data_IF_263793887607
#
_entry.id   IF_263793887607
#
_cell.length_a   1.000
_cell.length_b   1.000
_cell.length_c   1.000
_cell.angle_alpha   90.00
_cell.angle_beta   90.00
_cell.angle_gamma   90.00
#
_symmetry.space_group_name_H-M   'P 1'
#
loop_
_entity.id
_entity.type
_entity.pdbx_description
1 polymer ?
#
# COMPACT_ATOMS: atom_id res chain seq x y z
N UNK A 1 10.67 -5.77 16.34
CA UNK A 1 11.09 -7.40 16.35
C UNK A 1 10.31 -8.31 15.56
N UNK A 2 10.84 -8.59 14.12
CA UNK A 2 9.40 -9.59 13.16
C UNK A 2 9.52 -11.12 14.12
N UNK A 3 8.43 -11.23 13.89
CA UNK A 3 8.01 -12.92 14.81
C UNK A 3 8.05 -13.81 13.31
N UNK A 4 8.52 -14.62 12.79
CA UNK A 4 8.38 -15.50 11.37
C UNK A 4 7.35 -17.04 12.21
N UNK A 5 6.05 -16.48 11.71
CA UNK A 5 4.64 -17.01 12.07
C UNK A 5 4.51 -18.02 11.04
N UNK A 6 5.25 -17.77 9.38
CA UNK A 6 4.59 -18.09 8.44
C UNK A 6 5.69 -18.17 7.04
N UNK A 7 5.68 -19.15 6.38
CA UNK A 7 7.10 -19.50 5.30
C UNK A 7 6.28 -18.46 4.03
N UNK A 8 6.33 -17.73 3.57
CA UNK A 8 6.33 -16.71 2.58
C UNK A 8 7.30 -17.16 1.56
N UNK A 9 6.81 -18.10 0.38
CA UNK A 9 7.09 -18.00 -0.29
C UNK A 9 7.59 -17.04 -1.68
N UNK A 10 8.95 -16.46 -2.16
CA UNK A 10 9.19 -15.79 -2.93
C UNK A 10 8.41 -15.77 -4.04
N UNK A 11 7.63 -14.63 -4.98
CA UNK A 11 6.90 -14.67 -6.04
C UNK A 11 8.16 -13.48 -6.89
N UNK A 12 8.84 -13.76 -7.96
CA UNK A 12 9.00 -13.26 -9.12
C UNK A 12 8.18 -11.90 -9.84
N UNK A 13 8.49 -11.23 -9.65
CA UNK A 13 8.33 -9.89 -10.65
C UNK A 13 8.57 -10.24 -11.93
N UNK A 14 7.40 -9.75 -12.80
CA UNK A 14 7.88 -9.31 -14.29
C UNK A 14 7.16 -8.52 -14.94
N UNK A 15 7.40 -7.61 -15.90
CA UNK A 15 6.48 -7.02 -16.46
C UNK A 15 6.03 -6.90 -18.24
N UNK A 16 4.61 -8.16 -17.89
CA UNK A 16 4.03 -8.05 -19.09
C UNK A 16 3.21 -6.95 -19.97
N UNK A 17 3.40 -6.34 -20.84
CA UNK A 17 2.94 -5.36 -22.02
C UNK A 17 2.86 -4.20 -20.91
N UNK A 18 3.45 -3.85 -20.49
CA UNK A 18 3.59 -2.37 -19.62
C UNK A 18 3.25 -2.76 -18.05
N UNK A 19 2.27 -3.97 -17.55
CA UNK A 19 1.86 -4.68 -16.69
C UNK A 19 2.75 -5.34 -15.66
N UNK A 20 2.05 -5.09 -14.55
CA UNK A 20 2.57 -6.25 -13.37
C UNK A 20 2.53 -6.87 -13.21
N UNK A 21 3.21 -7.92 -13.50
CA UNK A 21 2.49 -10.08 -13.14
C UNK A 21 3.76 -10.17 -11.86
N UNK A 22 3.17 -11.49 -11.57
CA UNK A 22 4.13 -12.29 -10.73
C UNK A 22 3.93 -13.72 -11.27
N UNK A 23 5.31 -14.54 -11.40
CA UNK A 23 5.32 -15.82 -11.60
C UNK A 23 5.10 -16.62 -10.18
N UNK A 24 4.25 -17.34 -9.62
CA UNK A 24 4.11 -18.10 -8.91
C UNK A 24 4.64 -19.12 -8.81
N UNK A 25 4.78 -20.28 -7.54
CA UNK A 25 6.20 -21.49 -7.11
C UNK A 25 5.53 -22.61 -8.38
N UNK A 26 4.44 -22.51 -8.61
CA UNK A 26 4.12 -23.12 -10.15
C UNK A 26 4.25 -22.93 -11.16
N UNK A 27 4.86 -21.92 -11.22
CA UNK A 27 4.94 -21.25 -13.20
C UNK A 27 4.09 -20.60 -13.79
N UNK A 28 2.72 -20.39 -12.85
CA UNK A 28 2.19 -19.76 -13.45
C UNK A 28 2.06 -17.84 -13.12
N UNK A 29 1.56 -17.66 -14.20
CA UNK A 29 1.49 -16.27 -14.45
C UNK A 29 0.26 -15.34 -14.33
N UNK A 30 -0.18 -14.35 -12.69
CA UNK A 30 -0.57 -14.09 -12.52
C UNK A 30 -0.69 -12.33 -12.62
N UNK A 31 -1.97 -11.66 -12.92
CA UNK A 31 -1.36 -9.81 -12.64
C UNK A 31 -1.30 -9.74 -10.73
N UNK A 32 -0.68 -8.33 -11.05
CA UNK A 32 -0.72 -7.79 -9.80
C UNK A 32 -2.23 -7.44 -9.19
N UNK A 33 -2.21 -7.52 -7.62
CA UNK A 33 -3.43 -6.64 -7.18
C UNK A 33 -3.60 -5.17 -7.99
N UNK A 34 -2.80 -4.54 -8.03
CA UNK A 34 -2.45 -3.18 -8.16
C UNK A 34 -2.61 -2.97 -10.05
N UNK A 35 -2.49 -4.01 -10.76
CA UNK A 35 -2.93 -4.31 -12.19
C UNK A 35 -4.42 -4.51 -11.93
N UNK A 36 -4.98 -5.53 -11.48
CA UNK A 36 -6.54 -5.84 -11.15
C UNK A 36 -7.15 -4.25 -11.05
N UNK A 37 -6.73 -3.83 -9.99
CA UNK A 37 -7.50 -2.33 -9.57
C UNK A 37 -6.97 -1.38 -10.58
N UNK A 38 -6.03 -1.15 -11.37
CA UNK A 38 -5.90 0.29 -12.31
C UNK A 38 -7.21 -0.45 -13.62
N UNK A 39 -7.08 -1.96 -13.58
CA UNK A 39 -7.94 -2.22 -15.12
C UNK A 39 -9.09 -2.00 -14.84
N UNK A 40 -9.89 -2.33 -13.69
CA UNK A 40 -11.12 -2.14 -13.19
C UNK A 40 -11.54 -0.86 -12.46
N UNK A 41 -10.68 -0.29 -12.90
CA UNK A 41 -11.25 1.21 -12.08
C UNK A 41 -11.96 2.08 -12.85
N UNK A 42 -12.89 2.25 -12.01
CA UNK A 42 -14.65 2.99 -12.51
C UNK A 42 -13.97 4.01 -13.43
N UNK A 43 -15.12 4.13 -14.56
CA UNK A 43 -15.34 5.41 -15.51
C UNK A 43 -15.43 6.51 -15.12
N UNK A 44 -16.04 7.01 -13.70
CA UNK A 44 -16.10 8.33 -12.98
C UNK A 44 -14.63 8.25 -12.18
N UNK A 45 -13.69 7.76 -11.81
CA UNK A 45 -12.56 7.89 -11.32
C UNK A 45 -11.38 7.95 -12.48
N UNK A 46 -11.55 7.20 -13.58
CA UNK A 46 -10.71 7.94 -14.89
C UNK A 46 -11.40 9.16 -15.34
N UNK A 47 -12.01 9.45 -15.12
CA UNK A 47 -12.77 10.82 -15.60
C UNK A 47 -12.51 12.01 -14.56
N UNK A 48 -12.07 11.91 -13.32
CA UNK A 48 -11.35 12.63 -12.24
C UNK A 48 -10.21 13.01 -12.70
N UNK A 49 -9.33 11.46 -12.69
CA UNK A 49 -8.03 11.88 -12.96
C UNK A 49 -7.77 12.90 -14.43
N UNK A 50 -8.50 12.48 -15.65
CA UNK A 50 -8.47 12.94 -16.47
C UNK A 50 -8.77 14.71 -16.50
N UNK A 51 -9.38 14.85 -15.71
CA UNK A 51 -9.99 16.13 -15.80
C UNK A 51 -8.91 17.00 -14.73
N UNK A 52 -8.08 16.57 -14.04
CA UNK A 52 -7.21 16.97 -13.50
C UNK A 52 -5.97 17.24 -14.04
N UNK A 53 -5.61 16.21 -14.60
CA UNK A 53 -4.24 16.26 -16.01
C UNK A 53 -4.70 17.14 -17.37
N UNK A 54 -5.48 17.45 -17.19
CA UNK A 54 -6.24 18.66 -18.53
C UNK A 54 -6.34 19.55 -17.55
N UNK A 55 -6.63 19.92 -16.19
CA UNK A 55 -6.42 21.63 -15.65
C UNK A 55 -4.98 21.88 -15.25
N UNK A 56 -4.17 20.56 -14.71
CA UNK A 56 -3.11 21.17 -14.11
C UNK A 56 -1.84 21.47 -15.40
N UNK A 57 -2.49 20.61 -16.71
CA UNK A 57 -1.27 20.31 -17.83
C UNK A 57 -0.55 19.08 -17.54
N UNK A 58 -0.49 18.61 -18.87
CA UNK A 58 0.13 16.90 -19.33
C UNK A 58 1.22 16.98 -18.48
N UNK A 59 2.30 17.93 -18.49
CA UNK A 59 3.61 17.67 -18.20
C UNK A 59 3.70 17.89 -16.58
N UNK A 60 3.00 18.77 -16.02
CA UNK A 60 2.57 19.31 -14.54
C UNK A 60 2.15 18.00 -13.77
N UNK A 61 0.95 17.34 -14.61
CA UNK A 61 0.96 16.42 -13.86
C UNK A 61 1.88 15.17 -13.64
N UNK A 62 2.82 15.11 -14.75
CA UNK A 62 3.72 13.93 -14.88
C UNK A 62 4.97 14.13 -13.99
N UNK A 63 4.92 15.55 -13.51
CA UNK A 63 6.07 15.92 -12.63
C UNK A 63 5.54 15.35 -10.99
N UNK A 64 4.57 16.27 -10.93
CA UNK A 64 3.67 15.77 -9.22
C UNK A 64 3.39 14.30 -9.69
N UNK A 65 3.32 13.29 -10.24
CA UNK A 65 2.37 11.78 -10.39
C UNK A 65 4.21 11.31 -9.85
N UNK A 66 5.54 11.85 -10.86
CA UNK A 66 6.75 10.62 -10.82
C UNK A 66 7.73 11.24 -9.30
N UNK A 67 7.32 12.87 -9.04
CA UNK A 67 7.70 12.90 -7.25
C UNK A 67 7.07 12.62 -5.91
N UNK A 68 5.76 12.35 -6.22
CA UNK A 68 5.10 11.69 -5.69
C UNK A 68 5.09 9.70 -5.06
N UNK A 69 4.83 9.01 -6.47
CA UNK A 69 6.08 8.00 -6.76
C UNK A 69 7.45 7.94 -5.79
N UNK A 70 8.57 8.94 -6.28
CA UNK A 70 9.96 8.75 -5.53
C UNK A 70 9.44 9.29 -3.72
N UNK A 71 8.98 9.69 -3.74
CA UNK A 71 8.74 10.24 -2.39
C UNK A 71 8.18 9.11 -1.44
N UNK A 72 7.06 8.29 -2.01
CA UNK A 72 6.38 6.72 -1.25
C UNK A 72 7.41 5.98 -1.30
N UNK A 73 8.17 5.48 -2.51
CA UNK A 73 8.96 4.67 -2.37
C UNK A 73 10.32 5.28 -1.50
N UNK A 74 10.83 6.35 -1.34
CA UNK A 74 11.65 6.46 0.08
C UNK A 74 11.23 6.49 1.22
N UNK A 75 9.81 6.83 1.30
CA UNK A 75 9.08 6.63 2.74
C UNK A 75 9.00 5.22 3.07
N UNK A 76 8.84 4.07 2.31
CA UNK A 76 8.61 2.54 2.58
C UNK A 76 9.85 1.97 3.19
N UNK A 77 11.38 2.56 2.12
CA UNK A 77 12.33 2.15 2.32
C UNK A 77 12.86 2.50 4.03
N UNK A 78 12.63 3.56 4.16
CA UNK A 78 12.82 3.84 5.99
C UNK A 78 11.73 3.11 6.73
N UNK A 79 10.33 2.93 6.49
CA UNK A 79 9.65 1.96 7.18
C UNK A 79 10.06 0.46 7.67
N UNK A 80 10.27 -0.25 5.88
CA UNK A 80 11.06 -1.38 5.98
C UNK A 80 12.45 -1.49 6.62
N UNK A 81 13.44 -0.87 6.62
CA UNK A 81 14.26 -0.47 7.23
C UNK A 81 14.28 -0.33 8.60
N UNK A 82 13.27 0.36 9.07
CA UNK A 82 13.01 0.25 10.50
C UNK A 82 12.19 -1.20 11.19
N UNK A 83 11.27 -1.85 10.35
CA UNK A 83 10.65 -2.32 11.06
C UNK A 83 11.78 -3.82 10.94
N UNK A 84 12.32 -4.10 10.03
CA UNK A 84 13.60 -4.96 9.82
C UNK A 84 14.60 -4.72 11.16
N UNK A 85 14.65 -3.77 11.51
CA UNK A 85 16.13 -3.51 12.33
C UNK A 85 15.96 -2.68 13.62
N UNK A 86 14.96 -2.47 13.91
CA UNK A 86 14.28 -1.42 15.06
C UNK A 86 15.06 -0.17 15.22
N UNK A 87 15.45 0.24 13.95
CA UNK A 87 16.37 1.77 14.66
C UNK A 87 16.15 2.58 13.07
N UNK A 88 15.73 3.48 13.32
CA UNK A 88 15.57 4.71 11.79
C UNK A 88 16.74 5.07 11.33
N UNK A 89 17.03 4.57 9.69
CA UNK A 89 17.84 5.32 9.54
C UNK A 89 18.34 6.95 9.82
N UNK A 90 19.49 7.65 9.84
CA UNK A 90 19.66 8.82 10.01
C UNK A 90 19.03 9.84 9.06
N UNK A 91 19.00 11.20 9.31
CA UNK A 91 18.11 11.99 8.67
C UNK A 91 19.26 12.01 7.06
N UNK A 92 18.65 12.22 5.98
CA UNK A 92 19.37 12.10 4.84
C UNK A 92 20.15 13.83 4.78
N UNK A 93 21.26 13.47 4.00
CA UNK A 93 22.14 15.03 4.11
C UNK A 93 21.53 15.54 2.79
N UNK A 94 20.40 14.80 1.97
CA UNK A 94 19.79 15.75 0.95
C UNK A 94 18.79 16.05 1.32
N UNK A 95 18.47 17.41 1.19
CA UNK A 95 17.23 17.91 1.17
C UNK A 95 15.65 17.16 0.80
N UNK A 96 16.04 17.17 -0.28
CA UNK A 96 14.65 16.40 -1.03
C UNK A 96 14.18 14.83 -0.86
N UNK A 97 14.96 14.62 0.04
CA UNK A 97 14.78 13.34 0.93
C UNK A 97 13.99 13.36 2.30
N UNK A 98 14.19 14.81 2.82
CA UNK A 98 13.83 15.14 4.52
C UNK A 98 11.78 14.60 4.13
N UNK A 99 11.34 15.22 3.31
CA UNK A 99 9.58 15.03 3.18
C UNK A 99 9.34 13.44 3.41
N UNK A 100 9.94 12.47 2.86
CA UNK A 100 10.07 11.10 3.08
C UNK A 100 9.87 10.83 4.61
N UNK A 101 11.49 11.20 5.14
CA UNK A 101 12.35 10.64 6.25
C UNK A 101 10.93 11.32 7.20
N UNK A 102 11.08 12.25 7.17
CA UNK A 102 9.92 12.89 8.60
C UNK A 102 8.05 12.30 8.45
N UNK A 103 7.84 11.87 7.25
CA UNK A 103 6.57 10.95 6.88
C UNK A 103 6.88 9.81 7.54
N UNK A 104 8.25 9.01 7.33
CA UNK A 104 8.04 7.63 7.88
C UNK A 104 7.83 7.68 9.48
N UNK A 105 9.05 8.91 9.78
CA UNK A 105 9.25 9.23 11.14
C UNK A 105 7.55 9.28 11.73
N UNK A 106 6.79 9.64 11.14
CA UNK A 106 5.50 10.32 12.04
C UNK A 106 4.67 8.41 12.05
N UNK A 107 4.95 8.08 10.97
CA UNK A 107 4.18 6.55 11.01
C UNK A 107 4.61 5.85 11.95
N UNK A 108 5.99 6.07 11.94
CA UNK A 108 7.03 4.90 13.21
C UNK A 108 6.38 5.48 14.70
N UNK A 109 6.01 6.49 14.70
CA UNK A 109 5.94 7.03 16.13
C UNK A 109 4.52 7.30 16.44
N UNK A 110 3.65 6.93 15.68
CA UNK A 110 2.00 7.23 15.73
C UNK A 110 1.34 6.32 15.33
N UNK A 111 1.49 5.50 14.39
CA UNK A 111 1.41 4.28 13.66
C UNK A 111 1.94 3.07 14.10
N UNK A 112 3.15 2.70 13.88
CA UNK A 112 3.90 1.15 14.04
C UNK A 112 3.94 0.93 15.89
N UNK A 113 3.65 1.89 17.05
CA UNK A 113 3.03 1.64 18.17
C UNK A 113 1.98 0.64 18.09
N UNK A 114 1.40 0.69 17.53
CA UNK A 114 0.25 -0.27 17.65
C UNK A 114 0.30 -1.42 17.05
N UNK A 115 1.48 -1.97 16.83
CA UNK A 115 2.21 -3.15 16.19
C UNK A 115 2.37 -3.89 17.11
N UNK A 116 1.60 -4.71 17.58
CA UNK A 116 2.16 -5.83 18.68
C UNK A 116 2.99 -6.98 18.40
N UNK A 117 2.87 -7.49 17.49
CA UNK A 117 3.37 -8.17 16.52
C UNK A 117 3.34 -8.16 14.80
N UNK A 118 4.88 -8.45 14.17
CA UNK A 118 4.77 -8.13 13.28
C UNK A 118 5.44 -9.56 12.66
N UNK A 119 4.49 -10.14 11.46
CA UNK A 119 5.10 -11.26 11.24
C UNK A 119 5.61 -11.06 9.55
N UNK A 120 5.61 -10.39 9.06
CA UNK A 120 6.62 -9.83 8.11
C UNK A 120 6.69 -8.30 7.37
N UNK A 121 7.46 -8.25 6.55
CA UNK A 121 7.46 -6.86 6.33
C UNK A 121 8.04 -7.11 4.23
N UNK A 122 7.67 -6.07 3.51
CA UNK A 122 7.31 -6.63 2.11
C UNK A 122 7.26 -8.22 1.64
N UNK A 123 6.22 -8.35 2.63
CA UNK A 123 5.80 -9.96 1.94
C UNK A 123 5.01 -10.11 0.74
N UNK A 124 5.74 -11.25 -0.11
CA UNK A 124 4.61 -11.28 -1.16
C UNK A 124 3.90 -12.77 -0.92
N UNK A 125 2.14 -12.03 -1.36
CA UNK A 125 1.26 -13.09 -1.25
C UNK A 125 0.37 -13.16 -2.70
N UNK A 126 -0.23 -14.24 -2.64
CA UNK A 126 -0.96 -14.72 -3.73
C UNK A 126 -1.79 -15.30 -3.53
N UNK A 127 -2.75 -15.77 -4.54
CA UNK A 127 -4.33 -16.32 -4.54
C UNK A 127 -4.37 -17.31 -5.63
N UNK A 128 -4.54 -18.39 -5.09
CA UNK A 128 -3.68 -19.62 -6.24
C UNK A 128 -4.52 -19.39 -7.69
N UNK A 129 -3.63 -18.72 -8.49
CA UNK A 129 -4.06 -19.18 -10.40
C UNK A 129 -4.81 -17.73 -10.39
N UNK A 130 -5.26 -16.62 -9.51
CA UNK A 130 -5.79 -15.64 -9.94
C UNK A 130 -5.01 -13.94 -9.86
N UNK A 131 -4.15 -13.81 -8.83
CA UNK A 131 -3.25 -12.58 -8.72
C UNK A 131 -2.26 -12.77 -7.55
N UNK A 132 -1.90 -12.10 -7.52
CA UNK A 132 -0.55 -11.57 -6.36
C UNK A 132 -0.33 -10.57 -6.08
N UNK A 133 0.62 -10.23 -4.76
CA UNK A 133 1.19 -8.63 -5.02
C UNK A 133 1.94 -8.50 -3.63
N UNK A 134 2.71 -7.79 -3.31
CA UNK A 134 3.59 -7.34 -1.71
C UNK A 134 2.77 -6.71 -1.48
N UNK A 135 2.50 -7.20 0.32
CA UNK A 135 1.88 -6.46 1.08
C UNK A 135 2.87 -5.62 2.08
N UNK A 136 3.32 -4.27 2.19
CA UNK A 136 3.67 -3.29 3.28
C UNK A 136 3.73 -4.27 4.51
N UNK A 137 3.38 -4.37 5.47
CA UNK A 137 3.30 -5.49 6.58
C UNK A 137 1.97 -5.63 7.38
N UNK A 138 2.60 -7.17 7.99
CA UNK A 138 1.41 -7.72 8.51
C UNK A 138 1.32 -8.20 10.04
N UNK A 139 0.70 -8.64 10.73
CA UNK A 139 0.88 -8.70 11.83
C UNK A 139 -0.27 -8.76 13.43
N UNK A 140 -0.15 -8.68 14.64
CA UNK A 140 -1.04 -8.37 15.12
C UNK A 140 -1.01 -6.71 15.17
N UNK A 141 -2.00 -6.14 14.76
CA UNK A 141 -2.66 -4.78 15.01
C UNK A 141 -3.79 -4.87 16.27
N UNK A 142 -3.38 -3.77 17.67
CA UNK A 142 -4.33 -3.93 18.75
C UNK A 142 -4.97 -4.97 18.98
N UNK A 143 -3.60 -6.14 18.85
CA UNK A 143 -4.56 -7.86 19.60
C UNK A 143 -5.12 -8.20 18.37
N UNK A 144 -5.16 -7.47 16.97
CA UNK A 144 -6.10 -8.37 16.33
C UNK A 144 -4.73 -9.21 14.60
N UNK A 145 -4.71 -10.14 14.02
CA UNK A 145 -4.30 -10.18 12.69
C UNK A 145 -4.75 -9.36 11.64
N UNK A 146 -3.92 -8.78 11.12
CA UNK A 146 -4.02 -7.47 10.04
C UNK A 146 -3.33 -7.46 9.52
N UNK A 147 -3.79 -7.19 7.90
CA UNK A 147 -2.93 -6.53 6.96
C UNK A 147 -2.76 -4.92 6.97
N UNK A 148 -1.46 -4.66 6.88
CA UNK A 148 -1.24 -3.00 6.91
C UNK A 148 -0.51 -2.76 5.54
N UNK A 149 -0.80 -1.23 5.43
CA UNK A 149 -0.21 -0.70 3.91
C UNK A 149 -0.21 0.92 4.58
N UNK A 150 1.44 1.56 3.62
CA UNK A 150 1.84 2.27 4.50
C UNK A 150 1.59 3.52 3.02
N UNK A 151 1.18 4.44 3.93
CA UNK A 151 0.69 5.17 2.45
C UNK A 151 1.44 6.76 2.28
N UNK A 152 1.32 7.66 1.33
CA UNK A 152 1.74 9.13 1.23
C UNK A 152 0.93 9.86 0.86
N UNK A 153 0.78 10.90 1.01
CA UNK A 153 -0.42 12.08 0.02
C UNK A 153 0.21 13.00 -0.07
N UNK A 154 -0.05 13.76 -1.16
CA UNK A 154 0.29 15.18 -0.96
C UNK A 154 -0.76 16.52 -0.54
N UNK A 155 -2.11 15.61 -0.10
CA UNK A 155 -3.29 16.76 0.87
C UNK A 155 -4.12 15.53 1.29
N UNK A 156 -4.65 16.08 2.49
CA UNK A 156 -5.60 14.96 3.08
C UNK A 156 -6.77 14.78 2.18
N UNK A 157 -6.36 13.15 2.82
CA UNK A 157 -7.98 12.42 2.27
C UNK A 157 -9.00 12.05 2.96
N UNK A 158 -9.56 12.21 2.04
CA UNK A 158 -11.37 11.99 2.79
C UNK A 158 -11.57 9.93 2.41
N UNK A 159 -12.00 9.25 3.67
CA UNK A 159 -12.47 7.93 3.53
C UNK A 159 -13.28 7.62 1.89
N UNK A 160 -13.80 8.09 1.70
CA UNK A 160 -14.27 7.67 0.26
C UNK A 160 -13.74 8.21 -1.11
N UNK A 161 -12.38 8.36 -0.84
CA UNK A 161 -11.67 8.72 -2.04
C UNK A 161 -10.25 7.37 -2.04
N UNK A 162 -10.62 6.73 -1.14
CA UNK A 162 -9.24 5.76 -1.14
C UNK A 162 -9.90 4.10 -0.62
N UNK A 163 -11.44 4.39 -1.48
CA UNK A 163 -11.68 2.53 -1.95
C UNK A 163 -10.53 1.88 -1.98
N UNK A 164 -10.40 1.95 -3.23
CA UNK A 164 -8.94 1.37 -3.72
C UNK A 164 -8.24 0.59 -2.83
N UNK A 165 -7.96 1.44 -1.85
CA UNK A 165 -6.49 0.67 -0.77
C UNK A 165 -7.47 -0.02 0.36
N UNK A 166 -8.62 0.18 0.73
CA UNK A 166 -9.69 -0.74 1.30
C UNK A 166 -9.69 -1.80 0.52
N UNK A 167 -9.98 -1.97 -0.59
CA UNK A 167 -10.04 -3.16 -2.02
C UNK A 167 -8.65 -3.63 -1.56
N UNK A 168 -7.35 -3.13 -2.06
CA UNK A 168 -6.06 -3.63 -1.91
C UNK A 168 -5.93 -4.60 -0.29
N UNK A 169 -6.14 -4.02 0.68
CA UNK A 169 -6.13 -4.49 1.82
C UNK A 169 -6.80 -5.97 1.95
N UNK A 170 -8.30 -5.68 1.58
CA UNK A 170 -8.76 -6.98 1.46
C UNK A 170 -7.86 -7.98 0.49
N UNK A 171 -7.40 -7.91 -0.79
CA UNK A 171 -7.09 -8.55 -1.65
C UNK A 171 -6.13 -9.31 -0.65
N UNK A 172 -4.82 -8.67 -0.09
CA UNK A 172 -3.80 -9.36 1.02
C UNK A 172 -4.17 -9.80 2.08
N UNK A 173 -5.27 -10.20 2.54
CA UNK A 173 -5.79 -10.84 3.42
C UNK A 173 -6.79 -11.84 2.90
N UNK A 174 -7.11 -11.78 1.52
CA UNK A 174 -7.43 -13.04 1.25
C UNK A 174 -6.54 -14.25 0.59
N UNK A 175 -5.48 -13.49 0.13
CA UNK A 175 -4.52 -14.21 -0.59
C UNK A 175 -3.55 -14.74 0.89
N UNK A 176 -3.41 -13.96 2.05
CA UNK A 176 -3.14 -14.78 2.65
C UNK A 176 -3.62 -15.92 3.50
N UNK A 177 -4.98 -15.75 3.44
CA UNK A 177 -6.27 -16.41 4.29
C UNK A 177 -6.33 -17.75 3.44
N UNK A 178 -6.20 -17.65 2.03
CA UNK A 178 -6.11 -18.81 1.22
C UNK A 178 -4.95 -19.73 1.45
N UNK A 179 -3.94 -19.16 1.29
CA UNK A 179 -2.35 -19.91 1.54
C UNK A 179 -1.94 -20.47 2.87
N UNK A 180 -2.31 -19.76 3.69
CA UNK A 180 -1.80 -19.94 5.24
C UNK A 180 -2.80 -20.51 6.16
N UNK A 181 -4.31 -20.48 5.45
CA UNK A 181 -5.61 -21.58 6.00
C UNK A 181 -5.19 -19.90 7.28
N UNK A 182 -5.77 -18.80 7.24
CA UNK A 182 -6.07 -17.88 8.15
C UNK A 182 -7.22 -17.06 8.37
N UNK A 183 -7.28 -15.92 9.41
CA UNK A 183 -8.89 -15.54 9.32
C UNK A 183 -9.01 -13.74 9.38
N UNK A 184 -7.65 -13.63 8.70
CA UNK A 184 -7.49 -12.18 8.54
C UNK A 184 -8.96 -11.56 7.95
N UNK A 185 -9.12 -10.78 8.97
CA UNK A 185 -10.82 -9.76 8.67
C UNK A 185 -10.05 -8.65 9.14
N UNK A 186 -9.15 -8.00 9.28
CA UNK A 186 -8.94 -6.51 9.66
C UNK A 186 -7.60 -6.03 8.64
N UNK A 187 -7.97 -4.75 8.35
CA UNK A 187 -6.74 -3.61 7.03
C UNK A 187 -6.80 -2.74 7.85
N UNK A 188 -5.45 -1.85 8.19
CA UNK A 188 -4.84 -1.21 8.53
C UNK A 188 -4.04 -0.12 7.49
N UNK A 189 -4.47 1.37 6.98
CA UNK A 189 -4.03 2.23 5.95
C UNK A 189 -3.18 2.90 7.11
N UNK A 190 -1.97 2.91 6.93
CA UNK A 190 -0.79 4.32 7.64
C UNK A 190 -0.85 5.55 6.92
N UNK A 191 -1.23 5.93 6.97
CA UNK A 191 -1.09 7.37 5.88
C UNK A 191 -0.42 8.51 6.41
N UNK A 192 0.69 8.96 5.96
CA UNK A 192 1.47 10.18 6.11
C UNK A 192 1.08 11.13 5.25
N UNK A 193 0.66 12.72 5.23
CA UNK A 193 1.01 13.72 4.46
C UNK A 193 2.16 14.43 4.45
N UNK A 194 2.60 14.40 3.25
CA UNK A 194 3.33 15.29 3.08
C UNK A 194 3.73 16.81 3.88
N UNK A 195 4.76 17.46 4.49
CA UNK A 195 4.85 18.03 4.90
C UNK A 195 4.89 19.54 3.97
N UNK A 196 4.40 20.80 4.64
CA UNK A 196 4.43 21.91 3.70
C UNK A 196 5.43 22.92 4.18
N UNK A 197 6.46 23.95 3.24
CA UNK A 197 7.39 24.01 4.03
C UNK A 197 6.65 25.34 4.51
N UNK A 198 7.73 25.75 5.28
CA UNK A 198 7.24 26.87 6.41
C UNK A 198 7.42 28.22 5.39
N UNK A 199 7.65 29.33 6.00
CA UNK A 199 8.43 30.93 5.54
C UNK A 199 9.85 30.73 5.76
N UNK A 200 10.38 30.22 7.38
CA UNK A 200 11.81 30.16 7.28
C UNK A 200 12.40 28.58 6.76
N UNK A 201 11.82 28.14 5.52
CA UNK A 201 12.61 27.40 4.83
C UNK A 201 12.64 25.80 5.35
N UNK A 202 11.87 25.77 6.88
CA UNK A 202 11.80 24.40 7.41
C UNK A 202 10.52 23.72 6.78
N UNK A 203 10.48 22.51 7.51
CA UNK A 203 9.45 21.82 7.44
C UNK A 203 8.78 21.88 8.73
N UNK A 204 7.33 21.90 8.27
CA UNK A 204 6.18 21.70 9.27
C UNK A 204 6.30 19.92 9.51
N UNK A 205 5.34 19.92 10.35
CA UNK A 205 5.02 18.37 11.23
C UNK A 205 4.27 17.49 9.88
N UNK A 206 4.56 16.32 9.66
CA UNK A 206 3.65 15.42 8.51
C UNK A 206 2.66 15.48 9.51
N UNK A 207 1.43 15.00 8.54
CA UNK A 207 0.12 14.59 9.33
C UNK A 207 0.18 13.54 9.22
N UNK A 208 -0.28 12.42 10.19
CA UNK A 208 -0.32 10.87 10.25
C UNK A 208 -2.26 11.14 10.38
N UNK A 209 -2.50 9.98 9.37
CA UNK A 209 -3.39 9.43 9.50
C UNK A 209 -4.15 8.14 9.89
N UNK A 210 -4.86 7.56 9.89
CA UNK A 210 -4.91 6.26 10.15
C UNK A 210 -6.23 5.52 9.88
N UNK A 211 -6.47 4.91 8.75
CA UNK A 211 -7.94 4.00 8.59
C UNK A 211 -8.12 2.74 8.43
N UNK A 212 -9.14 2.33 9.68
CA UNK A 212 -9.19 0.88 9.89
C UNK A 212 -10.29 0.53 9.31
N UNK A 213 -10.37 -0.83 8.66
CA UNK A 213 -11.13 -1.74 7.91
C UNK A 213 -11.87 -3.37 8.68
N UNK A 214 -12.47 -3.23 9.47
CA UNK A 214 -13.15 -4.61 9.90
C UNK A 214 -14.45 -5.12 10.05
N UNK A 215 -14.42 -6.32 10.49
CA UNK A 215 -16.26 -6.59 10.46
C UNK A 215 -16.89 -6.68 9.26
N UNK A 216 -18.03 -6.38 9.24
CA UNK A 216 -19.19 -6.14 8.14
C UNK A 216 -18.10 -5.16 6.27
N UNK A 217 -17.16 -4.06 7.03
CA UNK A 217 -16.86 -3.59 6.73
C UNK A 217 -16.14 -3.86 6.08
N UNK A 218 -14.83 -4.74 6.18
CA UNK A 218 -14.14 -5.67 5.97
C UNK A 218 -14.37 -6.69 4.53
N UNK A 219 -15.88 -7.65 4.69
CA UNK A 219 -16.35 -8.21 3.97
C UNK A 219 -17.16 -7.73 3.00
N UNK A 220 -17.39 -6.27 3.38
CA UNK A 220 -17.65 -5.48 2.27
C UNK A 220 -16.62 -5.74 1.28
N UNK A 221 -15.79 -4.85 1.73
CA UNK A 221 -14.52 -4.36 0.93
C UNK A 221 -13.65 -6.25 0.04
N UNK A 222 -13.95 -7.25 0.94
CA UNK A 222 -13.19 -8.15 0.35
C UNK A 222 -14.51 -9.09 -1.33
N UNK A 223 -15.64 -8.67 -0.83
CA UNK A 223 -16.69 -9.02 -1.95
C UNK A 223 -16.38 -8.40 -3.18
N UNK A 224 -16.02 -6.53 -2.57
CA UNK A 224 -15.68 -6.01 -3.86
C UNK A 224 -14.66 -5.91 -4.84
N UNK A 225 -13.78 -6.70 -3.90
CA UNK A 225 -12.16 -7.50 -4.36
C UNK A 225 -12.50 -8.35 -5.33
N UNK A 226 -13.52 -9.39 -4.75
CA UNK A 226 -13.93 -10.82 -5.98
C UNK A 226 -14.78 -10.13 -7.04
N UNK A 227 -15.46 -9.43 -7.05
CA UNK A 227 -16.28 -8.49 -8.29
C UNK A 227 -14.94 -8.05 -9.23
N UNK A 228 -13.87 -7.36 -8.73
CA UNK A 228 -12.84 -6.71 -9.76
C UNK A 228 -11.81 -8.05 -10.22
N UNK A 229 -11.78 -9.08 -9.39
CA UNK A 229 -10.67 -10.21 -9.90
C UNK A 229 -11.95 -10.75 -10.92
N UNK A 230 -13.14 -11.24 -11.34
CA UNK A 230 -14.27 -11.40 -11.81
C UNK A 230 -14.35 -10.62 -13.34
N UNK A 231 -14.14 -9.33 -13.55
CA UNK A 231 -14.34 -8.09 -14.21
C UNK A 231 -13.26 -7.96 -14.85
N UNK A 232 -11.69 -8.48 -14.18
CA UNK A 232 -10.71 -8.38 -15.25
C UNK A 232 -10.34 -9.59 -15.88
N UNK A 233 -10.94 -10.95 -15.26
CA UNK A 233 -10.87 -12.01 -16.53
C UNK A 233 -12.14 -11.92 -17.42
N UNK A 234 -13.23 -11.50 -17.38
CA UNK A 234 -14.08 -11.65 -18.28
C UNK A 234 -14.05 -10.22 -19.43
N UNK A 235 -12.87 -9.44 -18.91
CA UNK A 235 -12.16 -8.24 -20.48
C UNK A 235 -11.11 -8.99 -21.09
N UNK A 236 -10.48 -10.13 -20.45
CA UNK A 236 -9.45 -10.69 -21.45
C UNK A 236 -10.01 -10.84 -22.81
#
# INVERSE_FOLDING_TARGET
MITQRYNYTPCDRETIDGKRHYCLPDGTKVPSVTTILDRTKSEEKRQVLANWRKRVGEQKAQEITTEAASRGTRMHSYLEHYMLHDDMKPLPGNPFAHPSWFMAAEVIMQGLQNVDECWGVEVPLYYSGLYAGTTDCLGLWKGRPAIMDFKQTNKPKKREWIDDYFVQLAAYAAAHNETHATAIDCGVILMAQQPDMLADGSLAKPIYTEYVIEGDEFAHWTNEWMKRVDMYYQSR
#
